data_IF_350036703795
#
_entry.id   IF_350036703795
#
_cell.length_a   1.000
_cell.length_b   1.000
_cell.length_c   1.000
_cell.angle_alpha   90.00
_cell.angle_beta   90.00
_cell.angle_gamma   90.00
#
_symmetry.space_group_name_H-M   'P 1'
#
loop_
_entity.id
_entity.type
_entity.pdbx_description
1 polymer ?
#
# COMPACT_ATOMS: atom_id res chain seq x y z
N UNK A 1 -14.82 -1.42 15.93
CA UNK A 1 -14.52 -0.54 15.16
C UNK A 1 -15.96 -0.62 14.27
N UNK A 2 -16.12 0.76 13.78
CA UNK A 2 -17.30 1.07 12.96
C UNK A 2 -16.71 0.89 11.46
N UNK A 3 -15.93 0.34 10.98
CA UNK A 3 -15.90 -0.04 9.00
C UNK A 3 -15.48 -1.21 8.98
N UNK A 4 -15.73 -2.04 7.51
CA UNK A 4 -15.47 -3.19 7.44
C UNK A 4 -14.54 -2.75 5.91
N UNK A 5 -13.60 -3.84 6.00
CA UNK A 5 -12.61 -4.22 4.69
C UNK A 5 -13.34 -5.45 3.95
N UNK A 6 -12.73 -5.30 2.73
CA UNK A 6 -13.27 -6.05 1.83
C UNK A 6 -12.83 -5.56 0.02
N UNK A 7 -12.98 -6.23 -0.73
CA UNK A 7 -12.33 -6.50 -1.88
C UNK A 7 -12.99 -5.32 -2.45
N UNK A 8 -12.46 -4.36 -3.42
CA UNK A 8 -12.62 -3.12 -4.21
C UNK A 8 -13.80 -3.69 -5.31
N UNK A 9 -14.96 -2.51 -5.64
CA UNK A 9 -15.91 -2.71 -6.24
C UNK A 9 -15.68 -1.83 -7.66
N UNK A 10 -15.83 -2.18 -8.86
CA UNK A 10 -15.78 -0.50 -9.28
C UNK A 10 -16.07 0.60 -9.52
N UNK A 11 -17.45 0.57 -8.94
CA UNK A 11 -18.10 1.51 -8.17
C UNK A 11 -17.27 2.69 -7.60
N UNK A 12 -16.57 2.09 -6.48
CA UNK A 12 -15.91 2.69 -5.66
C UNK A 12 -14.11 3.08 -6.34
N UNK A 13 -13.49 2.70 -6.93
CA UNK A 13 -12.35 3.06 -7.93
C UNK A 13 -12.01 4.53 -8.18
N UNK A 14 -12.84 5.18 -8.77
CA UNK A 14 -12.31 6.43 -8.52
C UNK A 14 -12.40 7.30 -7.05
N UNK A 15 -13.10 7.29 -6.43
CA UNK A 15 -13.35 7.69 -4.63
C UNK A 15 -11.72 7.13 -4.60
N UNK A 16 -11.32 6.25 -4.51
CA UNK A 16 -10.36 4.83 -3.78
C UNK A 16 -9.14 5.99 -4.62
N UNK A 17 -9.06 6.01 -5.66
CA UNK A 17 -8.36 6.52 -6.53
C UNK A 17 -7.68 8.35 -6.22
N UNK A 18 -8.38 8.88 -6.14
CA UNK A 18 -8.89 9.90 -5.77
C UNK A 18 -7.64 10.57 -3.73
N UNK A 19 -8.40 9.53 -3.11
CA UNK A 19 -7.99 9.17 -2.30
C UNK A 19 -6.30 9.04 -2.10
N UNK A 20 -5.87 7.92 -3.10
CA UNK A 20 -4.85 7.60 -2.98
C UNK A 20 -3.92 8.46 -3.33
N UNK A 21 -4.08 9.32 -4.46
CA UNK A 21 -3.80 10.35 -5.60
C UNK A 21 -3.49 11.70 -3.99
N UNK A 22 -4.60 11.97 -3.75
CA UNK A 22 -4.39 13.35 -2.55
C UNK A 22 -3.83 13.12 -1.10
N UNK A 23 -3.63 11.65 -1.03
CA UNK A 23 -2.89 11.46 0.07
C UNK A 23 -1.17 11.31 0.02
N UNK A 24 -0.96 11.35 -1.46
CA UNK A 24 0.46 10.71 -1.56
C UNK A 24 0.53 12.90 -2.17
N UNK A 25 0.18 13.48 -2.32
CA UNK A 25 0.31 14.88 -2.30
C UNK A 25 0.48 15.75 -1.20
N UNK A 26 -0.90 15.09 -0.58
CA UNK A 26 -0.74 16.26 0.93
C UNK A 26 0.31 15.98 1.53
N UNK A 27 0.89 14.56 1.89
CA UNK A 27 2.12 13.97 2.91
C UNK A 27 4.01 13.92 2.29
N UNK A 28 3.45 14.98 0.51
CA UNK A 28 4.86 15.61 0.31
C UNK A 28 5.65 14.46 -0.53
N UNK A 29 5.23 13.28 -1.04
CA UNK A 29 5.63 11.82 -1.49
C UNK A 29 5.73 12.05 -2.78
N UNK A 30 5.58 12.99 -3.64
CA UNK A 30 5.69 13.23 -5.30
C UNK A 30 6.90 14.32 -5.29
N UNK A 31 7.84 13.81 -6.09
CA UNK A 31 8.91 15.14 -6.38
C UNK A 31 8.32 16.20 -6.75
N UNK A 32 7.79 16.22 -7.89
CA UNK A 32 6.89 17.01 -8.52
C UNK A 32 5.32 17.60 -8.22
N UNK A 33 5.00 17.26 -7.03
CA UNK A 33 4.10 17.76 -6.57
C UNK A 33 2.41 16.54 -7.62
N UNK A 34 1.63 18.27 -7.67
CA UNK A 34 1.05 17.53 -8.52
C UNK A 34 1.10 17.58 -10.35
N UNK A 35 2.62 17.83 -10.44
CA UNK A 35 2.72 17.67 -11.96
C UNK A 35 3.06 15.91 -12.08
N UNK A 36 3.88 15.57 -10.74
CA UNK A 36 3.58 14.23 -11.41
C UNK A 36 3.79 12.76 -12.19
N UNK A 37 4.51 12.59 -12.99
CA UNK A 37 3.01 11.57 -13.59
C UNK A 37 2.91 10.49 -13.03
N UNK A 38 3.12 10.05 -11.67
CA UNK A 38 2.99 9.08 -10.75
C UNK A 38 1.26 9.22 -10.37
N UNK A 39 0.89 10.26 -10.56
CA UNK A 39 -0.52 10.63 -9.79
C UNK A 39 -1.37 9.28 -10.82
N UNK A 40 -1.14 9.95 -12.42
CA UNK A 40 -2.09 8.94 -13.20
C UNK A 40 -2.18 7.24 -12.37
N UNK A 41 -0.94 7.01 -12.02
CA UNK A 41 -0.96 5.70 -11.79
C UNK A 41 -1.21 5.53 -10.14
N UNK A 42 -1.46 6.19 -9.42
CA UNK A 42 -2.15 5.86 -8.33
C UNK A 42 -3.23 6.45 -8.26
N UNK A 43 -4.14 7.21 -9.09
CA UNK A 43 -5.49 7.07 -9.69
C UNK A 43 -6.13 6.22 -10.37
N UNK A 44 -5.42 5.07 -10.97
CA UNK A 44 -5.92 3.86 -11.70
C UNK A 44 -6.09 2.63 -11.22
N UNK A 45 -6.93 2.63 -10.62
CA UNK A 45 -7.49 1.85 -9.36
C UNK A 45 -7.73 0.27 -10.52
N UNK A 46 -8.16 0.65 -11.19
CA UNK A 46 -9.05 -0.25 -12.24
C UNK A 46 -7.85 -1.07 -13.18
N UNK A 47 -6.88 -0.72 -12.99
CA UNK A 47 -5.61 -1.13 -13.56
C UNK A 47 -5.07 -2.27 -12.28
N UNK A 48 -4.44 -1.36 -11.06
CA UNK A 48 -4.05 -2.22 -10.31
C UNK A 48 -5.06 -3.50 -9.77
N UNK A 49 -6.25 -3.24 -9.96
CA UNK A 49 -8.00 -4.55 -9.88
C UNK A 49 -7.16 -5.67 -10.69
N UNK A 50 -7.18 -5.15 -12.05
CA UNK A 50 -7.36 -6.03 -12.67
C UNK A 50 -5.85 -6.88 -12.48
N UNK A 51 -4.47 -6.52 -12.16
CA UNK A 51 -3.38 -7.68 -11.90
C UNK A 51 -2.72 -7.89 -10.26
N UNK A 52 -3.91 -7.61 -9.31
CA UNK A 52 -3.66 -7.57 -8.24
C UNK A 52 -4.56 -7.57 -7.03
N UNK A 53 -5.08 -7.58 -6.10
CA UNK A 53 -6.47 -7.54 -5.12
C UNK A 53 -6.38 -6.21 -4.74
N UNK A 54 -7.17 -5.72 -4.77
CA UNK A 54 -7.36 -4.11 -4.10
C UNK A 54 -8.60 -4.33 -2.70
N UNK A 55 -7.79 -3.68 -1.87
CA UNK A 55 -8.88 -4.02 -0.72
C UNK A 55 -9.60 -2.50 -0.19
N UNK A 56 -10.88 -1.90 0.03
CA UNK A 56 -10.82 -0.88 0.84
C UNK A 56 -11.47 -0.95 1.95
N UNK A 57 -11.38 0.07 2.53
CA UNK A 57 -11.99 0.29 3.96
C UNK A 57 -13.20 1.17 4.01
N UNK A 58 -14.31 0.77 4.25
CA UNK A 58 -15.82 1.18 4.14
C UNK A 58 -16.46 1.52 5.62
N UNK A 59 -17.24 2.73 5.15
CA UNK A 59 -17.94 3.08 6.65
C UNK A 59 -19.45 3.59 6.11
N UNK A 60 -20.26 2.87 5.55
CA UNK A 60 -21.87 2.84 5.14
C UNK A 60 -21.13 2.42 3.46
N UNK A 61 -21.29 3.54 3.47
CA UNK A 61 -20.94 3.88 1.95
C UNK A 61 -19.99 4.47 1.17
N UNK A 62 -19.39 5.21 2.36
CA UNK A 62 -18.26 6.29 2.13
C UNK A 62 -16.75 5.19 2.11
N UNK A 63 -15.67 5.24 1.39
CA UNK A 63 -14.42 4.72 1.08
C UNK A 63 -13.71 5.65 1.74
N UNK A 64 -12.97 4.94 2.90
CA UNK A 64 -12.50 5.56 3.75
C UNK A 64 -10.23 5.39 3.58
N UNK A 65 -10.51 4.33 2.91
CA UNK A 65 -9.16 4.40 1.93
C UNK A 65 -8.57 2.69 1.67
N UNK A 66 -7.70 2.58 1.38
CA UNK A 66 -7.39 1.39 0.43
C UNK A 66 -5.58 0.90 0.23
N UNK A 67 -5.63 -0.05 0.18
CA UNK A 67 -4.26 -0.83 0.06
C UNK A 67 -4.34 -1.95 -1.22
N UNK A 68 -3.44 -2.10 -2.26
CA UNK A 68 -3.26 -3.35 -3.06
C UNK A 68 -2.07 -4.23 -2.47
N UNK A 69 -2.67 -5.21 -2.56
CA UNK A 69 -2.22 -6.94 -2.03
C UNK A 69 -1.57 -7.49 -3.29
N UNK A 70 -0.46 -7.88 -3.64
CA UNK A 70 0.10 -8.66 -4.80
C UNK A 70 0.82 -9.77 -4.27
N UNK A 71 -0.54 -10.74 -4.93
CA UNK A 71 0.38 -12.03 -4.51
C UNK A 71 1.89 -12.59 -5.38
N UNK A 72 2.32 -13.03 -4.83
CA UNK A 72 4.00 -13.59 -5.62
C UNK A 72 4.00 -13.84 -6.97
N UNK A 73 4.54 -13.19 -7.73
CA UNK A 73 4.96 -13.45 -9.05
C UNK A 73 3.89 -12.35 -9.90
N UNK A 74 3.27 -11.66 -9.01
CA UNK A 74 2.62 -10.41 -9.90
C UNK A 74 2.91 -9.74 -10.59
N UNK A 75 2.29 -8.98 -11.86
CA UNK A 75 2.87 -7.66 -12.58
C UNK A 75 2.91 -6.45 -12.12
N UNK A 76 2.11 -6.48 -10.65
CA UNK A 76 2.49 -5.04 -9.58
C UNK A 76 3.33 -5.13 -9.00
N UNK A 77 4.28 -6.63 -8.68
CA UNK A 77 5.01 -6.70 -7.95
C UNK A 77 6.30 -6.05 -8.18
N UNK A 78 7.21 -5.38 -7.03
CA UNK A 78 8.47 -4.74 -7.44
C UNK A 78 9.53 -5.11 -6.69
N UNK A 79 9.18 -5.82 -5.47
CA UNK A 79 10.09 -6.16 -4.64
C UNK A 79 10.47 -7.56 -4.71
N UNK A 80 8.87 -8.22 -4.12
CA UNK A 80 8.26 -9.51 -4.23
C UNK A 80 9.28 -10.48 -5.07
N UNK A 81 9.77 -11.60 -4.07
CA UNK A 81 10.57 -12.67 -4.77
C UNK A 81 9.41 -14.39 -4.72
N UNK A 82 10.18 -14.91 -4.65
CA UNK A 82 9.82 -16.25 -4.71
C UNK A 82 9.32 -16.59 -3.49
N UNK A 83 8.29 -17.02 -3.09
CA UNK A 83 7.84 -16.99 -1.44
C UNK A 83 7.11 -15.88 -0.98
N UNK A 84 7.08 -14.72 -1.32
CA UNK A 84 6.84 -12.91 -1.13
C UNK A 84 5.50 -12.65 -1.67
N UNK A 85 4.36 -11.78 -1.09
CA UNK A 85 3.66 -11.10 -1.36
C UNK A 85 4.19 -9.72 -1.10
N UNK A 86 3.99 -9.52 -1.49
CA UNK A 86 3.44 -7.47 -1.34
C UNK A 86 2.78 -6.75 -0.87
N UNK A 87 2.73 -5.53 -0.50
CA UNK A 87 1.89 -4.44 -0.02
C UNK A 87 2.21 -3.21 -0.85
N UNK A 88 1.19 -2.55 -1.49
CA UNK A 88 1.10 -1.26 -2.51
C UNK A 88 0.64 -0.25 -1.88
N UNK A 89 0.63 1.16 -2.21
CA UNK A 89 -0.24 1.67 -2.56
C UNK A 89 -1.11 1.82 -1.13
N UNK A 90 -0.98 1.62 0.11
CA UNK A 90 -1.64 1.92 1.63
C UNK A 90 -1.82 3.83 1.77
N UNK A 91 -3.20 3.46 1.33
CA UNK A 91 -3.50 5.28 1.35
C UNK A 91 -4.95 5.07 2.57
N UNK A 92 -5.36 6.32 3.17
CA UNK A 92 -5.99 6.09 4.16
C UNK A 92 -6.85 7.78 3.72
N UNK A 93 -8.10 8.35 3.73
CA UNK A 93 -8.89 9.24 3.62
C UNK A 93 -8.30 10.23 4.68
N UNK A 94 -7.83 11.67 4.54
CA UNK A 94 -7.14 12.47 5.74
C UNK A 94 -8.16 12.50 6.35
N UNK A 95 -9.59 12.78 6.40
CA UNK A 95 -10.97 12.80 7.53
C UNK A 95 -10.94 11.43 8.17
N UNK A 96 -10.13 10.22 7.94
CA UNK A 96 -10.28 8.99 8.38
C UNK A 96 -9.25 8.31 9.46
N UNK A 97 -7.99 8.97 9.29
CA UNK A 97 -6.95 9.19 9.71
C UNK A 97 -7.12 9.24 11.45
N UNK A 98 -6.00 8.60 11.90
CA UNK A 98 -6.39 8.39 13.54
C UNK A 98 -7.32 7.09 14.16
N UNK A 99 -8.04 6.55 13.09
CA UNK A 99 -8.87 5.53 13.62
C UNK A 99 -8.72 4.02 13.59
N UNK A 100 -7.62 3.67 13.51
CA UNK A 100 -6.97 2.56 13.33
C UNK A 100 -7.09 1.77 11.52
N UNK A 101 -7.87 2.70 10.45
CA UNK A 101 -7.64 1.98 9.18
C UNK A 101 -6.70 1.81 8.24
N UNK A 102 -5.84 2.19 8.69
CA UNK A 102 -4.41 2.07 8.10
C UNK A 102 -3.85 0.47 8.20
N UNK A 103 -3.74 0.42 9.46
CA UNK A 103 -3.63 -1.03 10.28
C UNK A 103 -4.67 -2.02 9.86
N UNK A 104 -5.80 -1.73 9.93
CA UNK A 104 -6.61 -2.93 9.89
C UNK A 104 -6.02 -3.19 8.11
N UNK A 105 -6.33 -2.19 7.47
CA UNK A 105 -5.90 -2.74 5.96
C UNK A 105 -4.47 -3.57 5.74
N UNK A 106 -3.52 -2.86 6.28
CA UNK A 106 -2.65 -4.10 6.58
C UNK A 106 -2.84 -5.21 6.65
N UNK A 107 -3.23 -5.30 8.38
CA UNK A 107 -3.76 -6.55 9.20
C UNK A 107 -4.46 -7.58 7.67
N UNK A 108 -5.39 -6.99 7.28
CA UNK A 108 -6.18 -7.93 5.75
C UNK A 108 -4.89 -8.14 4.66
N UNK A 109 -4.13 -7.65 4.48
CA UNK A 109 -3.18 -7.95 3.48
C UNK A 109 -2.24 -8.88 4.46
N UNK A 110 -2.06 -9.19 5.41
CA UNK A 110 -1.17 -10.11 6.52
C UNK A 110 -2.54 -11.45 6.57
N UNK A 111 -3.40 -11.21 6.74
CA UNK A 111 -4.59 -12.24 6.86
C UNK A 111 -4.56 -13.29 5.33
N UNK A 112 -4.74 -11.60 4.32
CA UNK A 112 -4.18 -12.95 2.61
C UNK A 112 -2.96 -13.75 2.19
N UNK A 113 -2.20 -13.18 3.26
CA UNK A 113 -0.50 -13.58 2.88
C UNK A 113 -0.87 -14.82 3.32
N UNK A 114 -1.19 -14.93 4.27
CA UNK A 114 -1.20 -16.85 4.69
C UNK A 114 -2.43 -17.79 4.47
N UNK A 115 -3.05 -16.90 3.80
CA UNK A 115 -3.88 -17.37 3.16
C UNK A 115 -3.51 -18.40 1.08
N UNK A 116 -2.11 -17.69 0.99
CA UNK A 116 -1.24 -17.56 -0.03
C UNK A 116 -0.94 -19.25 -0.05
N UNK A 117 -0.79 -20.28 -0.68
CA UNK A 117 0.00 -21.66 -0.51
C UNK A 117 1.58 -21.34 -1.13
N UNK A 118 2.76 -21.23 -0.14
CA UNK A 118 4.21 -20.58 -0.30
C UNK A 118 4.13 -19.55 -0.26
N UNK A 119 3.20 -18.84 0.49
CA UNK A 119 3.83 -17.86 0.90
C UNK A 119 4.68 -17.42 2.33
N UNK A 120 5.71 -16.73 2.06
CA UNK A 120 6.71 -17.57 3.73
C UNK A 120 6.71 -15.94 4.14
N UNK A 121 6.85 -14.95 3.32
CA UNK A 121 6.96 -13.28 3.50
C UNK A 121 6.02 -12.51 3.05
N UNK A 122 5.20 -11.16 3.35
CA UNK A 122 4.94 -10.07 3.17
C UNK A 122 5.79 -9.14 3.47
N UNK A 123 5.88 -8.37 2.10
CA UNK A 123 7.25 -7.72 1.45
C UNK A 123 6.86 -6.09 1.77
N UNK A 124 6.73 -5.29 2.19
CA UNK A 124 6.66 -3.75 1.65
C UNK A 124 7.73 -3.02 1.54
N UNK A 125 7.79 -1.47 0.63
CA UNK A 125 8.88 -0.26 0.83
C UNK A 125 7.90 0.62 0.95
N UNK A 126 8.77 1.47 1.84
CA UNK A 126 7.99 2.80 1.91
C UNK A 126 8.67 3.84 2.27
N UNK A 127 8.15 5.19 2.28
CA UNK A 127 8.99 6.35 1.94
C UNK A 127 9.76 6.94 3.73
N UNK A 128 11.36 7.29 3.81
CA UNK A 128 11.25 7.65 5.22
C UNK A 128 10.41 8.61 5.97
N UNK A 129 9.71 9.33 5.34
CA UNK A 129 8.68 10.78 5.45
C UNK A 129 7.58 9.83 6.61
N UNK A 130 7.46 8.80 5.86
CA UNK A 130 6.12 8.45 6.33
C UNK A 130 6.09 7.25 7.49
N UNK A 131 6.51 8.39 8.96
CA UNK A 131 6.69 7.49 10.21
C UNK A 131 5.57 6.93 10.55
N UNK A 132 4.26 7.46 10.70
CA UNK A 132 3.48 6.65 11.28
C UNK A 132 3.01 5.46 10.71
N UNK A 133 3.71 5.39 9.46
CA UNK A 133 2.89 3.88 8.47
C UNK A 133 4.38 3.24 9.05
N UNK A 134 5.25 3.53 9.32
CA UNK A 134 6.55 2.69 10.16
C UNK A 134 6.49 2.01 11.62
N UNK A 135 5.69 2.89 12.26
CA UNK A 135 4.85 2.65 13.77
C UNK A 135 4.02 1.67 13.17
N UNK A 136 2.85 1.18 12.97
CA UNK A 136 2.03 0.66 11.92
C UNK A 136 2.96 -0.96 11.82
N UNK A 137 3.42 -0.48 10.88
CA UNK A 137 4.31 -1.87 10.62
C UNK A 137 4.83 -2.59 11.26
N UNK A 138 5.46 -1.90 12.45
CA UNK A 138 6.31 -2.00 13.85
C UNK A 138 5.63 -3.27 14.77
N UNK A 139 4.50 -2.16 14.76
CA UNK A 139 3.32 -2.83 16.16
C UNK A 139 2.95 -3.94 15.39
N UNK A 140 2.89 -4.56 14.16
CA UNK A 140 2.42 -5.62 13.57
C UNK A 140 3.71 -6.70 13.01
N UNK A 141 4.62 -5.93 13.20
CA UNK A 141 5.78 -7.42 13.72
C UNK A 141 6.35 -7.00 12.33
N UNK A 142 6.42 -6.17 11.42
CA UNK A 142 7.41 -6.01 10.44
C UNK A 142 8.63 -5.67 10.84
N UNK A 143 9.84 -5.85 10.37
CA UNK A 143 11.00 -5.82 10.76
C UNK A 143 12.00 -5.21 9.18
N UNK A 144 12.67 -4.08 9.45
CA UNK A 144 13.42 -3.45 8.52
C UNK A 144 14.23 -4.68 8.14
N UNK A 145 14.49 -4.48 6.88
CA UNK A 145 15.59 -5.30 6.01
C UNK A 145 16.25 -4.00 5.19
N UNK A 146 17.26 -3.51 6.07
CA UNK A 146 18.07 -2.45 4.94
C UNK A 146 18.58 -3.02 3.74
N UNK A 147 18.95 -4.18 3.51
CA UNK A 147 19.68 -5.06 2.44
C UNK A 147 19.14 -5.08 1.34
N UNK A 148 17.48 -4.77 1.62
CA UNK A 148 17.02 -4.86 0.14
C UNK A 148 16.27 -3.02 0.18
N UNK A 149 16.46 -2.14 0.78
CA UNK A 149 16.31 -0.32 0.49
C UNK A 149 16.55 -0.42 -1.18
N UNK A 150 15.85 0.45 -1.84
CA UNK A 150 15.91 0.13 -3.58
C UNK A 150 15.55 1.89 -3.64
N UNK A 151 15.91 2.20 -4.92
CA UNK A 151 16.11 3.68 -5.10
C UNK A 151 14.78 3.47 -6.37
N UNK A 152 13.64 3.21 -6.83
CA UNK A 152 12.88 3.07 -7.82
C UNK A 152 13.13 4.50 -9.70
N UNK A 153 13.70 4.89 -8.76
CA UNK A 153 13.64 6.23 -9.62
C UNK A 153 15.53 6.61 -10.24
N UNK A 154 15.64 6.99 -11.42
CA UNK A 154 16.92 6.65 -11.98
C UNK A 154 17.03 7.95 -11.82
N UNK A 155 18.77 8.36 -12.25
CA UNK A 155 19.81 9.61 -11.21
C UNK A 155 18.81 10.42 -12.22
N UNK A 156 18.81 11.78 -11.54
CA UNK A 156 19.97 11.82 -10.49
C UNK A 156 19.20 12.07 -8.68
N UNK A 157 17.42 11.81 -9.24
CA UNK A 157 16.42 12.01 -8.46
C UNK A 157 16.87 10.65 -7.47
N UNK A 158 17.58 10.62 -6.39
CA UNK A 158 17.85 9.58 -5.80
C UNK A 158 17.31 9.69 -4.17
N UNK A 159 16.13 8.88 -4.41
CA UNK A 159 15.04 8.15 -3.67
C UNK A 159 15.24 6.69 -2.94
N UNK A 160 15.89 6.96 -1.98
CA UNK A 160 15.47 5.30 -1.15
C UNK A 160 14.55 4.85 -0.44
N UNK A 161 14.04 3.74 -0.98
CA UNK A 161 12.99 3.18 0.05
C UNK A 161 13.47 2.49 0.75
N UNK A 162 12.39 2.80 2.18
CA UNK A 162 13.52 1.51 3.18
C UNK A 162 12.25 0.39 2.46
N UNK A 163 12.79 -0.76 2.95
CA UNK A 163 11.76 -1.99 2.71
C UNK A 163 11.93 -2.85 4.55
N UNK A 164 10.36 -3.18 4.58
CA UNK A 164 10.05 -4.04 6.31
C UNK A 164 9.22 -5.26 5.51
N UNK A 165 9.73 -6.98 6.04
CA UNK A 165 9.21 -7.54 5.72
C UNK A 165 9.05 -8.19 7.81
N UNK A 166 7.27 -9.21 6.83
CA UNK A 166 7.03 -9.74 8.15
C UNK A 166 6.97 -11.36 7.46
N UNK A 167 7.55 -12.33 8.11
CA UNK A 167 7.53 -13.80 8.29
C UNK A 167 6.50 -14.26 8.94
N UNK A 168 5.93 -15.25 7.87
CA UNK A 168 4.22 -15.32 8.05
C UNK A 168 4.51 -16.88 8.96
#
# INVERSE_FOLDING_TARGET
>A
MDFQIRPALPTEYTALGEITATAYLHDGLLDFGASDAYLEELRDVAKRAAAAEVLVALRDDTVLGGVTFVPSGGPMADLAREGEAEIRMLAVAHAARGRGVGEALVRACVDRARGVDGCERLILSTQRTMRAAHRVYERLGFVRTPDRDWNPLPEPDDITLLTYELSL
#
